data_IF_380690327186
#
_entry.id   IF_380690327186
#
_cell.length_a   1.000
_cell.length_b   1.000
_cell.length_c   1.000
_cell.angle_alpha   90.00
_cell.angle_beta   90.00
_cell.angle_gamma   90.00
#
_symmetry.space_group_name_H-M   'P 1'
#
loop_
_entity.id
_entity.type
_entity.pdbx_description
1 polymer ?
#
# COMPACT_ATOMS: atom_id res chain seq x y z
N UNK A 1 6.85 10.28 -5.40
CA UNK A 1 7.15 9.53 -6.15
C UNK A 1 8.11 7.84 -5.54
N UNK A 2 6.91 6.88 -5.66
CA UNK A 2 7.84 5.54 -4.67
C UNK A 2 9.11 4.96 -5.58
N UNK A 3 10.11 4.89 -5.19
CA UNK A 3 11.20 3.84 -6.34
C UNK A 3 10.60 2.93 -7.04
N UNK A 4 9.86 1.87 -6.60
CA UNK A 4 9.03 0.86 -7.48
C UNK A 4 8.35 1.69 -8.34
N UNK A 5 7.75 2.74 -8.51
CA UNK A 5 6.99 3.34 -9.69
C UNK A 5 7.92 3.53 -10.69
N UNK A 6 9.09 4.35 -10.06
CA UNK A 6 10.25 4.77 -11.45
C UNK A 6 10.81 3.92 -11.93
N UNK A 7 11.33 2.58 -11.14
CA UNK A 7 11.53 1.29 -11.71
C UNK A 7 10.36 0.55 -12.51
N UNK A 8 9.55 1.00 -12.21
CA UNK A 8 8.56 -0.05 -13.22
C UNK A 8 8.16 0.78 -14.46
N UNK A 9 8.07 2.15 -14.24
CA UNK A 9 7.50 2.99 -15.10
C UNK A 9 8.79 3.66 -16.35
N UNK A 10 9.46 3.56 -15.89
CA UNK A 10 11.03 4.43 -16.43
C UNK A 10 12.35 3.39 -16.59
N UNK A 11 12.33 2.59 -15.80
CA UNK A 11 13.43 0.96 -15.79
C UNK A 11 14.29 2.06 -14.54
N UNK A 12 14.54 3.07 -14.03
CA UNK A 12 15.71 3.46 -13.73
C UNK A 12 15.33 3.04 -12.19
N UNK A 13 16.91 2.81 -11.76
CA UNK A 13 17.45 2.25 -10.21
C UNK A 13 17.90 3.52 -9.74
N UNK A 14 18.03 2.91 -8.51
CA UNK A 14 19.36 4.05 -7.48
C UNK A 14 20.81 3.59 -7.79
N UNK A 15 21.45 4.39 -7.19
CA UNK A 15 22.72 4.38 -7.49
C UNK A 15 23.33 2.88 -6.58
N UNK A 16 22.69 2.94 -5.54
CA UNK A 16 23.46 2.00 -4.30
C UNK A 16 22.97 0.55 -5.24
N UNK A 17 23.53 -0.61 -5.28
CA UNK A 17 23.02 -1.42 -5.70
C UNK A 17 22.37 -2.44 -4.50
N UNK A 18 22.63 -1.88 -3.26
CA UNK A 18 21.82 -2.57 -2.39
C UNK A 18 20.46 -2.22 -2.18
N UNK A 19 20.01 -1.22 -2.43
CA UNK A 19 19.12 -0.78 -2.93
C UNK A 19 18.55 -0.48 -3.94
N UNK A 20 19.12 -1.30 -5.56
CA UNK A 20 19.07 -1.51 -6.64
C UNK A 20 18.01 -2.89 -6.39
N UNK A 21 19.03 -3.85 -6.16
CA UNK A 21 18.63 -5.11 -5.77
C UNK A 21 17.22 -5.01 -4.95
N UNK A 22 17.49 -4.64 -3.49
CA UNK A 22 16.29 -4.62 -2.91
C UNK A 22 14.81 -4.45 -4.07
N UNK A 23 15.11 -3.38 -4.79
CA UNK A 23 13.47 -2.80 -5.77
C UNK A 23 13.46 -3.69 -6.55
N UNK A 24 14.82 -4.52 -7.15
CA UNK A 24 14.42 -5.53 -8.24
C UNK A 24 13.63 -7.00 -7.83
N UNK A 25 13.84 -7.08 -6.81
CA UNK A 25 13.40 -8.56 -5.84
C UNK A 25 12.10 -8.25 -5.72
N UNK A 26 11.58 -6.73 -5.22
CA UNK A 26 10.35 -6.73 -4.39
C UNK A 26 9.59 -6.24 -5.84
N UNK A 27 9.87 -5.92 -6.89
CA UNK A 27 9.01 -5.13 -8.18
C UNK A 27 8.21 -6.03 -8.66
N UNK A 28 8.51 -7.39 -8.80
CA UNK A 28 7.41 -8.61 -8.54
C UNK A 28 6.30 -8.30 -8.13
N UNK A 29 6.21 -7.97 -7.35
CA UNK A 29 4.92 -7.63 -5.95
C UNK A 29 3.63 -6.26 -6.39
N UNK A 30 4.24 -5.50 -7.48
CA UNK A 30 4.09 -4.66 -7.74
C UNK A 30 3.58 -4.51 -9.25
N UNK A 31 2.37 -3.85 -9.70
CA UNK A 31 1.80 -3.41 -11.26
C UNK A 31 1.60 -2.06 -11.07
N UNK A 32 1.79 -1.57 -12.86
CA UNK A 32 1.09 -0.34 -12.90
C UNK A 32 -0.05 -0.47 -13.54
N UNK A 33 -1.21 0.12 -13.39
CA UNK A 33 -2.52 0.34 -13.99
C UNK A 33 -3.09 1.79 -14.13
N UNK A 34 -3.26 2.45 -15.33
CA UNK A 34 -4.04 3.58 -15.30
C UNK A 34 -3.15 4.82 -14.68
N UNK A 35 -1.55 4.56 -14.77
CA UNK A 35 -0.55 5.14 -14.35
C UNK A 35 -0.51 4.95 -12.72
N UNK A 36 -1.40 4.17 -11.62
CA UNK A 36 -1.59 3.87 -10.25
C UNK A 36 -0.93 2.82 -10.35
N UNK A 37 0.65 2.75 -8.78
CA UNK A 37 0.79 1.62 -8.56
C UNK A 37 -0.09 0.75 -7.52
N UNK A 38 -0.48 -0.74 -7.93
CA UNK A 38 -0.79 -1.19 -7.45
C UNK A 38 0.25 -3.00 -6.53
N UNK A 39 -0.26 -3.13 -5.36
CA UNK A 39 0.61 -4.28 -4.69
C UNK A 39 -0.31 -5.58 -5.13
N UNK A 40 0.71 -6.14 -5.77
CA UNK A 40 -0.22 -7.86 -6.09
C UNK A 40 -0.21 -8.91 -5.07
N UNK A 41 -0.68 -9.34 -4.54
CA UNK A 41 -0.34 -10.91 -3.23
C UNK A 41 -0.74 -12.15 -4.11
N UNK A 42 -0.70 -12.69 -3.76
CA UNK A 42 -0.58 -14.50 -4.32
C UNK A 42 -2.15 -14.18 -4.68
N UNK A 43 -3.24 -14.35 -3.24
CA UNK A 43 -4.16 -14.83 -3.20
C UNK A 43 -5.14 -13.94 -2.89
N UNK A 44 -4.55 -12.56 -3.40
CA UNK A 44 -5.59 -11.16 -2.48
C UNK A 44 -6.35 -10.61 -3.79
N UNK A 45 -6.77 -9.32 -3.85
CA UNK A 45 -6.99 -8.20 -5.09
C UNK A 45 -5.57 -7.78 -5.16
N UNK A 46 -5.64 -6.73 -5.68
CA UNK A 46 -4.86 -5.95 -6.20
C UNK A 46 -5.16 -4.01 -5.29
N UNK A 47 -4.32 -4.13 -4.34
CA UNK A 47 -4.05 -3.23 -3.31
C UNK A 47 -3.74 -1.94 -3.37
N UNK A 48 -4.37 -0.90 -4.11
CA UNK A 48 -3.53 0.32 -4.26
C UNK A 48 -2.66 1.00 -3.80
N UNK A 49 -1.25 1.38 -4.12
CA UNK A 49 -0.72 1.84 -3.25
C UNK A 49 -0.78 3.33 -3.02
N UNK A 50 -1.53 3.60 -1.72
CA UNK A 50 -1.89 4.64 -1.31
C UNK A 50 -0.52 5.93 -1.05
N UNK A 51 -0.32 7.19 -1.39
CA UNK A 51 1.11 8.44 -0.78
C UNK A 51 0.56 8.43 0.59
N UNK A 52 1.69 9.28 1.16
CA UNK A 52 1.27 9.68 2.56
C UNK A 52 -0.29 10.55 2.80
N UNK A 53 -0.08 11.84 2.17
CA UNK A 53 -1.69 12.51 2.09
C UNK A 53 -2.97 11.27 2.22
N UNK A 54 -3.01 10.57 1.03
CA UNK A 54 -4.17 9.75 0.96
C UNK A 54 -4.83 8.64 1.84
N UNK A 55 -3.45 7.84 2.29
CA UNK A 55 -2.93 7.38 3.89
C UNK A 55 -3.97 8.17 4.87
N UNK A 56 -3.30 9.58 4.78
CA UNK A 56 -3.63 10.27 6.16
C UNK A 56 -4.87 10.44 5.82
N UNK A 57 -5.74 10.88 4.95
CA UNK A 57 -7.13 11.05 5.02
C UNK A 57 -7.95 9.70 4.96
N UNK A 58 -7.51 8.31 4.28
CA UNK A 58 -8.44 6.64 4.79
C UNK A 58 -7.94 7.20 5.75
N UNK A 59 -7.14 7.06 6.68
CA UNK A 59 -7.24 7.03 8.29
C UNK A 59 -7.71 8.28 9.26
N UNK A 60 -8.33 9.08 8.77
CA UNK A 60 -9.17 10.36 9.30
C UNK A 60 -10.11 9.78 8.95
N UNK A 61 -10.58 9.14 7.92
CA UNK A 61 -12.41 8.55 7.74
C UNK A 61 -12.58 7.34 8.51
N UNK A 62 -11.63 6.46 7.92
CA UNK A 62 -11.45 5.34 8.96
C UNK A 62 -11.89 5.68 10.72
N UNK A 63 -11.35 6.55 11.00
CA UNK A 63 -11.34 6.98 12.41
C UNK A 63 -12.52 7.77 12.89
N UNK A 64 -12.53 8.64 11.86
CA UNK A 64 -14.46 9.47 11.53
C UNK A 64 -15.78 8.69 11.76
N UNK A 65 -15.53 8.02 10.29
CA UNK A 65 -16.44 7.16 9.77
C UNK A 65 -17.29 6.00 10.05
N UNK A 66 -18.19 6.04 10.37
CA UNK A 66 -19.52 4.85 10.71
C UNK A 66 -18.87 3.38 10.33
N UNK A 67 -17.84 2.98 9.38
CA UNK A 67 -16.69 1.62 9.72
C UNK A 67 -17.23 1.04 10.85
N UNK A 68 -17.02 1.83 12.18
CA UNK A 68 -17.33 1.17 13.09
C UNK A 68 -18.07 -0.14 13.50
N UNK A 69 -19.10 0.08 12.94
CA UNK A 69 -20.39 -1.31 12.73
C UNK A 69 -20.33 -2.46 12.00
N UNK A 70 -19.63 -1.96 11.03
CA UNK A 70 -19.41 -3.56 10.13
C UNK A 70 -18.29 -4.31 9.90
N UNK A 71 -17.41 -3.53 10.99
CA UNK A 71 -15.97 -4.92 11.20
C UNK A 71 -15.55 -4.51 12.28
N UNK A 72 -16.20 -4.52 13.61
CA UNK A 72 -16.20 -4.85 14.71
C UNK A 72 -15.42 -5.88 15.12
N UNK A 73 -14.07 -5.89 15.21
CA UNK A 73 -13.26 -7.64 15.44
C UNK A 73 -12.26 -7.43 14.60
N UNK A 74 -11.95 -6.70 13.50
CA UNK A 74 -10.82 -6.66 12.77
C UNK A 74 -9.84 -5.13 13.00
N UNK A 75 -8.16 -5.70 13.07
CA UNK A 75 -7.52 -4.57 13.03
C UNK A 75 -7.45 -3.97 11.62
N UNK A 76 -6.99 -2.71 12.14
CA UNK A 76 -7.08 -1.25 10.99
C UNK A 76 -5.89 -2.14 9.40
N UNK A 77 -5.22 -2.50 9.82
CA UNK A 77 -4.98 -2.81 8.63
C UNK A 77 -5.43 -4.18 7.66
N UNK A 78 -6.56 -4.62 8.48
CA UNK A 78 -7.37 -5.59 8.09
C UNK A 78 -8.45 -4.76 7.19
N UNK A 79 -9.02 -3.58 8.01
CA UNK A 79 -10.17 -2.82 7.37
C UNK A 79 -9.60 -1.54 6.10
N UNK A 80 -8.46 -1.21 5.53
CA UNK A 80 -7.65 -0.95 4.92
C UNK A 80 -7.76 -1.92 3.99
N UNK A 81 -6.67 -3.08 4.04
CA UNK A 81 -6.71 -4.41 2.96
C UNK A 81 -8.16 -5.28 2.23
N UNK A 82 -9.14 -4.88 3.44
CA UNK A 82 -10.42 -5.15 2.44
C UNK A 82 -11.02 -4.13 1.79
N UNK A 83 -11.08 -2.73 1.80
CA UNK A 83 -11.50 -1.87 0.71
C UNK A 83 -10.38 -1.66 -0.40
N UNK A 84 -9.08 -2.57 -0.47
CA UNK A 84 -8.10 -2.15 -1.63
C UNK A 84 -7.45 -1.64 -1.73
N UNK A 85 -6.89 -1.10 0.07
CA UNK A 85 -5.30 0.13 -0.26
C UNK A 85 -4.09 -0.69 0.44
N UNK A 86 -3.42 -0.06 0.68
CA UNK A 86 -2.08 -0.61 0.91
C UNK A 86 -1.44 0.61 1.03
N UNK A 87 -0.29 0.80 2.28
CA UNK A 87 1.07 1.76 1.68
C UNK A 87 2.29 1.22 2.99
N UNK A 88 3.51 1.38 2.94
CA UNK A 88 4.08 0.80 3.75
C UNK A 88 4.20 0.66 4.92
N UNK A 89 3.66 1.69 5.96
CA UNK A 89 3.54 1.61 7.16
C UNK A 89 2.27 0.97 7.96
N UNK A 90 1.16 0.42 6.52
CA UNK A 90 0.08 -0.20 6.83
C UNK A 90 0.28 -1.12 7.98
N UNK A 91 1.31 -2.00 7.64
CA UNK A 91 1.56 -2.96 9.14
C UNK A 91 2.06 -2.57 10.42
N UNK A 92 2.49 -1.40 10.40
CA UNK A 92 2.61 -0.41 12.17
C UNK A 92 0.96 -0.21 12.44
N UNK A 93 0.18 0.15 12.03
CA UNK A 93 -1.04 0.18 12.70
C UNK A 93 -1.21 -0.75 13.95
N UNK A 94 -1.49 -0.09 14.88
CA UNK A 94 -1.78 -0.28 15.92
C UNK A 94 -3.30 -1.51 15.73
N UNK A 95 -3.30 -2.60 16.19
CA UNK A 95 -4.75 -3.46 16.55
C UNK A 95 -5.62 -2.24 17.08
N UNK A 96 -5.45 -1.26 17.63
CA UNK A 96 -6.27 -1.12 19.18
C UNK A 96 -7.02 -0.25 18.75
N UNK A 97 -8.38 -0.76 18.22
CA UNK A 97 -9.37 -0.05 18.68
C UNK A 97 -10.44 -0.90 18.91
#
# INVERSE_FOLDING_TARGET
>A
MTPYKNFLIWGVLPRDENEARHIKRKANFYVILDGELFRRRLTSPLLKCLNSQQADYVMRELHEGICDLYTRGHSLDTKVVRISYYWPTLRELPSIL
#
